data_IF_181979631556
#
_entry.id   IF_181979631556
#
_cell.length_a   1.000
_cell.length_b   1.000
_cell.length_c   1.000
_cell.angle_alpha   90.00
_cell.angle_beta   90.00
_cell.angle_gamma   90.00
#
_symmetry.space_group_name_H-M   'P 1'
#
loop_
_entity.id
_entity.type
_entity.pdbx_description
1 polymer ?
#
# COMPACT_ATOMS: atom_id res chain seq x y z
N UNK A 1 3.10 -15.77 13.07
CA UNK A 1 2.20 -16.33 12.12
C UNK A 1 0.31 -15.57 11.84
N UNK A 2 0.82 -14.44 12.59
CA UNK A 2 -0.53 -13.68 11.66
C UNK A 2 -0.25 -12.41 11.13
N UNK A 3 -1.05 -12.70 9.81
CA UNK A 3 -0.74 -11.39 8.62
C UNK A 3 -0.71 -12.14 7.32
N UNK A 4 -0.39 -13.69 6.99
CA UNK A 4 -0.89 -13.86 5.82
C UNK A 4 -1.95 -14.69 6.23
N UNK A 5 -2.93 -14.41 5.05
CA UNK A 5 -4.50 -14.92 4.84
C UNK A 5 -4.19 -16.62 5.01
N UNK A 6 -5.17 -17.03 5.30
CA UNK A 6 -5.12 -18.76 5.34
C UNK A 6 -4.91 -19.36 4.01
N UNK A 7 -5.21 -18.70 2.83
CA UNK A 7 -4.88 -19.20 1.64
C UNK A 7 -3.41 -19.17 1.45
N UNK A 8 -2.24 -17.77 2.25
CA UNK A 8 -1.24 -17.63 1.37
C UNK A 8 -0.72 -16.15 0.63
N UNK A 9 -2.47 -16.05 -0.11
CA UNK A 9 -2.81 -14.93 -0.75
C UNK A 9 -3.07 -13.51 -0.19
N UNK A 10 -2.18 -12.95 -1.14
CA UNK A 10 -1.98 -11.22 -0.71
C UNK A 10 -2.91 -10.71 -1.82
N UNK A 11 -4.20 -9.47 -1.84
CA UNK A 11 -4.84 -9.16 -2.58
C UNK A 11 -4.64 -7.81 -2.25
N UNK A 12 -4.34 -7.17 -3.43
CA UNK A 12 -4.46 -5.45 -3.41
C UNK A 12 -5.40 -5.22 -3.90
N UNK A 13 -5.95 -4.04 -3.34
CA UNK A 13 -8.02 -3.67 -3.81
C UNK A 13 -7.66 -2.17 -3.84
N UNK A 14 -8.26 -0.98 -4.79
CA UNK A 14 -8.07 0.05 -5.00
C UNK A 14 -9.67 0.32 -4.46
N UNK A 15 -9.37 1.00 -3.42
CA UNK A 15 -11.02 1.83 -2.76
C UNK A 15 -11.64 2.64 -3.63
N UNK A 16 -11.03 3.12 -3.93
CA UNK A 16 -11.67 4.35 -5.23
C UNK A 16 -12.80 4.18 -6.22
N UNK A 17 -12.60 2.96 -6.52
CA UNK A 17 -12.97 2.01 -7.66
C UNK A 17 -13.85 0.84 -6.97
N UNK A 18 -14.04 -0.06 -6.20
CA UNK A 18 -14.38 -0.71 -5.65
C UNK A 18 -15.18 -0.30 -4.54
N UNK A 19 -16.45 0.32 -4.57
CA UNK A 19 -17.14 0.74 -2.96
C UNK A 19 -17.75 -0.80 -2.81
N UNK A 20 -17.79 -1.46 -3.46
CA UNK A 20 -18.64 -3.15 -2.55
C UNK A 20 -16.98 -4.03 -2.17
N UNK A 21 -17.02 -4.22 -0.90
CA UNK A 21 -16.06 -5.38 -0.65
C UNK A 21 -16.44 -6.78 -0.71
N UNK A 22 -17.84 -6.54 -1.51
CA UNK A 22 -18.28 -7.90 -1.40
C UNK A 22 -17.25 -8.42 -2.49
N UNK A 23 -16.49 -8.12 -3.47
CA UNK A 23 -15.39 -8.58 -3.82
C UNK A 23 -14.20 -9.64 -3.27
N UNK A 24 -14.39 -9.68 -1.67
CA UNK A 24 -13.10 -10.00 -0.72
C UNK A 24 -13.96 -11.87 -0.50
N UNK A 25 -14.68 -12.08 -1.21
CA UNK A 25 -15.18 -13.51 -0.74
C UNK A 25 -14.44 -14.99 -0.64
N UNK A 26 -13.51 -14.26 -0.82
CA UNK A 26 -12.31 -15.50 -0.41
C UNK A 26 -11.80 -14.90 1.44
N UNK A 27 -11.96 -15.12 2.33
CA UNK A 27 -12.29 -14.99 3.74
C UNK A 27 -10.61 -15.33 4.23
N UNK A 28 -10.16 -16.19 3.27
CA UNK A 28 -8.75 -16.69 3.91
C UNK A 28 -7.63 -15.62 2.81
N UNK A 29 -8.00 -14.45 2.48
CA UNK A 29 -6.84 -14.10 1.43
C UNK A 29 -6.69 -12.50 2.63
N UNK A 30 -4.73 -12.55 2.58
CA UNK A 30 -4.84 -10.98 3.25
C UNK A 30 -4.81 -10.15 2.35
N UNK A 31 -5.46 -9.10 2.56
CA UNK A 31 -6.35 -7.53 1.57
C UNK A 31 -5.80 -6.73 2.86
N UNK A 32 -4.77 -5.96 1.25
CA UNK A 32 -4.29 -4.48 1.84
C UNK A 32 -5.01 -3.51 0.62
N UNK A 33 -5.87 -2.78 1.27
CA UNK A 33 -6.43 -1.76 0.33
C UNK A 33 -5.55 -0.48 0.26
N UNK A 34 -5.78 0.07 -1.25
CA UNK A 34 -4.92 1.55 -1.45
C UNK A 34 -5.99 2.15 -1.63
N UNK A 35 -6.22 3.44 -1.81
CA UNK A 35 -6.88 4.81 -2.40
C UNK A 35 -6.88 5.89 -1.76
N UNK A 36 -7.01 6.95 -2.24
CA UNK A 36 -7.11 8.46 -1.88
C UNK A 36 -7.74 8.97 -0.69
N UNK A 37 -8.97 7.62 -0.24
CA UNK A 37 -9.90 7.83 0.44
C UNK A 37 -8.88 7.71 1.87
N UNK A 38 -9.60 8.15 2.88
CA UNK A 38 -8.96 7.65 4.18
C UNK A 38 -9.34 6.57 5.19
N UNK A 39 -10.42 5.63 4.50
CA UNK A 39 -10.45 3.99 4.88
C UNK A 39 -9.33 3.33 4.62
N UNK A 40 -8.73 3.52 3.20
CA UNK A 40 -7.64 2.69 2.52
C UNK A 40 -6.60 2.24 3.49
N UNK A 41 -5.59 1.10 3.28
CA UNK A 41 -4.82 1.02 4.40
C UNK A 41 -3.57 1.73 3.90
N UNK A 42 -3.05 2.14 2.82
CA UNK A 42 -1.84 3.14 2.25
C UNK A 42 -3.15 4.09 1.23
N UNK A 43 -2.42 5.19 1.36
CA UNK A 43 -3.45 6.67 1.00
C UNK A 43 -2.47 7.36 0.75
N UNK A 44 -2.59 8.83 -0.06
CA UNK A 44 -1.86 9.45 0.01
C UNK A 44 -2.05 11.08 1.07
N UNK A 45 -1.07 11.65 1.94
CA UNK A 45 -1.74 12.44 2.54
C UNK A 45 -1.07 13.60 1.87
N UNK A 46 -0.42 13.92 0.87
CA UNK A 46 0.03 15.08 0.30
C UNK A 46 0.72 14.77 -1.29
N UNK A 47 0.31 16.01 -1.92
CA UNK A 47 1.41 16.12 -2.93
C UNK A 47 2.07 16.99 -3.52
N UNK A 48 3.12 16.90 -3.79
CA UNK A 48 4.08 18.12 -3.96
C UNK A 48 4.86 17.95 -5.27
N UNK A 49 5.51 19.15 -5.89
CA UNK A 49 6.08 19.01 -7.53
C UNK A 49 7.66 17.94 -8.04
N UNK A 50 7.65 17.10 -6.26
CA UNK A 50 8.65 15.94 -6.97
C UNK A 50 8.84 15.08 -6.06
N UNK A 51 8.03 14.96 -5.12
CA UNK A 51 7.24 14.04 -4.24
C UNK A 51 5.91 14.07 -3.69
N UNK A 52 5.60 12.24 -3.81
CA UNK A 52 4.36 11.99 -2.89
C UNK A 52 4.56 12.02 -1.35
N UNK A 53 3.94 12.46 -0.15
CA UNK A 53 3.56 11.99 0.51
C UNK A 53 2.78 11.12 0.75
N UNK A 54 3.06 9.47 1.58
CA UNK A 54 2.04 8.33 1.81
C UNK A 54 2.10 8.32 2.83
N UNK A 55 0.36 7.68 3.43
CA UNK A 55 0.14 7.49 5.16
C UNK A 55 -0.17 5.95 5.06
N UNK A 56 0.84 4.99 5.76
CA UNK A 56 0.06 4.04 5.89
C UNK A 56 -0.69 3.74 7.18
N UNK A 57 -2.39 3.67 6.64
CA UNK A 57 -3.05 3.92 8.17
C UNK A 57 -3.49 2.26 8.98
N UNK A 58 -2.72 1.48 8.49
CA UNK A 58 -2.57 0.10 8.81
C UNK A 58 -1.28 -0.70 8.78
N UNK A 59 -1.12 -1.71 9.87
CA UNK A 59 -0.34 -2.48 9.60
C UNK A 59 -0.23 -3.47 8.19
N UNK A 60 0.95 -3.61 7.47
CA UNK A 60 1.10 -3.93 6.54
C UNK A 60 1.67 -5.48 7.14
N UNK A 61 1.84 -6.71 6.79
CA UNK A 61 2.92 -7.77 6.87
C UNK A 61 3.05 -8.44 5.67
N UNK A 62 4.78 -8.07 5.20
CA UNK A 62 5.11 -8.62 4.26
C UNK A 62 5.42 -9.81 4.05
N UNK A 63 6.06 -10.37 2.64
CA UNK A 63 6.16 -11.91 2.74
C UNK A 63 7.16 -12.81 3.27
N UNK A 64 8.04 -11.93 4.26
CA UNK A 64 8.95 -12.07 5.48
C UNK A 64 7.97 -12.45 6.96
N UNK A 65 6.88 -11.84 6.30
CA UNK A 65 6.20 -12.32 7.63
C UNK A 65 6.80 -10.58 8.74
N UNK A 66 7.28 -10.08 8.48
CA UNK A 66 8.00 -8.55 9.24
C UNK A 66 6.69 -7.73 9.06
N UNK A 67 5.93 -6.94 10.16
CA UNK A 67 5.07 -6.41 10.51
C UNK A 67 5.67 -4.87 10.58
N UNK A 68 5.09 -3.99 9.16
CA UNK A 68 5.09 -2.81 9.02
C UNK A 68 4.27 -1.94 9.83
N UNK A 69 4.57 -0.97 10.69
CA UNK A 69 3.66 -0.19 11.62
C UNK A 69 3.38 0.96 10.40
N UNK A 70 1.83 1.34 11.33
CA UNK A 70 1.43 2.88 9.89
C UNK A 70 2.42 3.99 10.86
N UNK A 71 2.37 4.77 9.29
CA UNK A 71 3.53 5.96 9.45
C UNK A 71 3.42 6.47 8.05
N UNK A 72 3.40 7.75 8.24
CA UNK A 72 4.22 8.73 6.91
C UNK A 72 5.35 8.06 6.49
N UNK A 73 5.65 8.53 4.90
CA UNK A 73 6.95 8.38 4.23
C UNK A 73 6.30 8.73 3.25
N UNK A 74 7.78 9.62 2.33
CA UNK A 74 7.63 10.21 1.07
C UNK A 74 8.50 9.55 -0.06
N UNK A 75 7.45 9.43 -0.86
CA UNK A 75 8.33 9.07 -2.01
C UNK A 75 8.62 9.81 -3.00
N UNK A 76 9.32 10.04 -4.16
CA UNK A 76 10.60 10.91 -4.95
C UNK A 76 9.62 10.39 -6.11
N UNK A 77 9.31 11.50 -7.14
CA UNK A 77 8.60 11.22 -8.48
C UNK A 77 9.05 12.07 -9.73
N UNK A 78 9.68 11.23 -11.19
CA UNK A 78 9.93 12.15 -12.16
C UNK A 78 8.88 11.75 -12.85
N UNK A 79 8.21 13.17 -13.64
CA UNK A 79 7.13 13.34 -14.53
C UNK A 79 5.67 13.26 -13.86
N UNK A 80 4.89 13.01 -14.31
CA UNK A 80 3.55 13.25 -14.45
C UNK A 80 3.08 11.55 -14.43
N UNK A 81 3.33 10.83 -13.02
CA UNK A 81 2.85 9.72 -12.72
C UNK A 81 1.42 9.17 -11.84
N UNK A 82 0.33 8.94 -12.13
CA UNK A 82 -0.95 8.78 -11.52
C UNK A 82 -0.60 8.24 -9.86
N UNK A 83 -1.19 9.09 -8.95
CA UNK A 83 -1.18 9.13 -7.30
C UNK A 83 -1.74 7.56 -7.14
N UNK A 84 -2.77 6.85 -7.85
CA UNK A 84 -2.90 5.29 -7.69
C UNK A 84 -1.62 4.56 -7.87
N UNK A 85 -1.17 4.69 -8.99
CA UNK A 85 -0.06 4.07 -9.89
C UNK A 85 1.17 3.84 -8.65
N UNK A 86 1.74 5.03 -8.04
CA UNK A 86 2.57 5.36 -6.73
C UNK A 86 2.06 4.19 -5.68
N UNK A 87 0.62 4.48 -5.53
CA UNK A 87 -0.21 3.94 -4.18
C UNK A 87 0.27 2.09 -4.42
N UNK A 88 -0.15 2.22 -5.98
CA UNK A 88 0.27 0.39 -6.10
C UNK A 88 1.61 -0.28 -5.76
N UNK A 89 2.39 0.62 -6.60
CA UNK A 89 3.38 0.20 -6.87
C UNK A 89 4.31 0.11 -5.21
N UNK A 90 4.20 1.26 -4.52
CA UNK A 90 4.59 1.16 -2.71
C UNK A 90 3.96 0.17 -2.17
N UNK A 91 2.61 -0.36 -2.49
CA UNK A 91 1.91 -1.65 -1.76
C UNK A 91 2.93 -2.50 -2.14
N UNK A 92 2.99 -2.83 -3.55
CA UNK A 92 3.94 -3.92 -4.10
C UNK A 92 5.07 -4.49 -3.31
N UNK A 93 5.66 -3.00 -3.49
CA UNK A 93 7.33 -2.81 -2.70
C UNK A 93 7.24 -3.23 -1.43
N UNK A 94 6.38 -2.70 -0.51
CA UNK A 94 6.06 -3.46 1.06
C UNK A 94 6.04 -4.46 1.01
N UNK A 95 4.72 -4.99 0.59
CA UNK A 95 4.68 -6.46 0.81
C UNK A 95 6.20 -7.51 0.25
N UNK A 96 7.06 -6.84 -0.83
CA UNK A 96 8.11 -7.42 -1.47
C UNK A 96 9.19 -7.72 -0.35
N UNK A 97 9.23 -6.70 1.17
CA UNK A 97 9.88 -6.78 1.97
C UNK A 97 11.04 -5.85 2.00
N UNK A 98 10.49 -4.44 0.71
CA UNK A 98 11.29 -3.04 0.82
C UNK A 98 10.79 -2.22 1.46
N UNK A 99 12.09 -2.36 3.11
CA UNK A 99 11.65 -1.22 3.87
C UNK A 99 11.34 0.11 3.62
N UNK A 100 10.53 0.95 4.23
CA UNK A 100 10.25 2.04 4.06
C UNK A 100 11.14 3.19 4.01
N UNK A 101 12.85 3.34 4.56
CA UNK A 101 13.30 3.50 4.41
C UNK A 101 14.42 3.47 2.61
N UNK A 102 13.98 2.44 2.38
CA UNK A 102 14.51 1.81 0.87
C UNK A 102 13.45 2.85 0.00
N UNK A 103 11.80 2.49 0.37
CA UNK A 103 11.03 3.31 -0.65
C UNK A 103 11.54 4.91 -1.15
N UNK A 104 12.39 5.33 0.29
CA UNK A 104 12.39 6.89 -0.21
C UNK A 104 13.42 7.13 -0.89
N UNK A 105 13.98 5.76 -1.17
CA UNK A 105 15.10 6.10 -2.53
C UNK A 105 15.06 6.12 -4.20
N UNK A 106 13.72 5.41 -3.69
CA UNK A 106 13.14 5.12 -5.34
C UNK A 106 12.70 7.02 -5.46
N UNK A 107 12.86 6.45 -7.52
CA UNK A 107 12.27 8.01 -7.88
C UNK A 107 11.06 7.18 -9.46
N UNK A 108 9.61 7.24 -8.65
CA UNK A 108 8.81 6.23 -9.96
C UNK A 108 9.23 7.98 -11.03
#
# INVERSE_FOLDING_TARGET
MEGYGKSGRIVLVNTDITSSTNVLIDKEAYVVTYGLNSRATLTVSSIEESKVVLCLQRSITDLDGRVIEPQEFSVYISGEIDAEMILLMSAVLLISGVSLDRLSEFVF
#
